data_IF_201905468905
#
_entry.id   IF_201905468905
#
_cell.length_a   1.000
_cell.length_b   1.000
_cell.length_c   1.000
_cell.angle_alpha   90.00
_cell.angle_beta   90.00
_cell.angle_gamma   90.00
#
_symmetry.space_group_name_H-M   'P 1'
#
loop_
_entity.id
_entity.type
_entity.pdbx_description
1 polymer ?
#
# COMPACT_ATOMS: atom_id res chain seq x y z
N UNK A 1 5.95 -11.72 -24.91
CA UNK A 1 4.48 -12.13 -25.53
C UNK A 1 4.55 -13.56 -25.99
N UNK A 2 5.49 -14.23 -26.25
CA UNK A 2 5.17 -16.01 -26.53
C UNK A 2 5.49 -16.49 -24.78
N UNK A 3 5.74 -15.73 -24.01
CA UNK A 3 5.90 -16.60 -22.30
C UNK A 3 4.45 -16.37 -21.60
N UNK A 4 3.43 -15.38 -22.19
CA UNK A 4 2.61 -15.23 -20.89
C UNK A 4 1.17 -16.23 -21.42
N UNK A 5 1.83 -16.64 -22.82
CA UNK A 5 0.71 -17.37 -23.28
C UNK A 5 0.84 -18.83 -22.54
N UNK A 6 1.90 -19.34 -22.61
CA UNK A 6 2.06 -20.51 -21.91
C UNK A 6 2.03 -20.79 -20.37
N UNK A 7 2.36 -19.80 -19.54
CA UNK A 7 1.89 -19.48 -17.86
C UNK A 7 0.45 -19.74 -17.69
N UNK A 8 -0.27 -19.44 -18.83
CA UNK A 8 -1.62 -19.15 -18.04
C UNK A 8 -2.30 -20.17 -18.48
N UNK A 9 -2.38 -21.33 -19.29
CA UNK A 9 -2.36 -22.65 -19.72
C UNK A 9 -1.97 -23.50 -19.04
N UNK A 10 -1.15 -23.57 -17.63
CA UNK A 10 -0.33 -24.28 -17.05
C UNK A 10 -0.95 -24.09 -15.09
N UNK A 11 -1.69 -23.01 -15.17
CA UNK A 11 -1.89 -22.37 -13.69
C UNK A 11 -2.95 -23.09 -13.40
N UNK A 12 -3.37 -24.68 -12.75
CA UNK A 12 -4.44 -25.22 -12.46
C UNK A 12 -4.82 -24.32 -11.02
N UNK A 13 -4.16 -24.51 -10.47
CA UNK A 13 -4.65 -24.46 -8.64
C UNK A 13 -3.99 -22.81 -7.91
N UNK A 14 -4.32 -22.63 -6.78
CA UNK A 14 -4.28 -21.57 -6.19
C UNK A 14 -2.53 -21.22 -6.11
N UNK A 15 -2.21 -22.35 -5.58
CA UNK A 15 -0.25 -23.16 -5.01
C UNK A 15 0.22 -21.95 -6.16
N UNK A 16 0.34 -23.02 -7.55
CA UNK A 16 0.63 -23.15 -9.06
C UNK A 16 0.74 -21.48 -9.25
N UNK A 17 -0.43 -20.56 -9.02
CA UNK A 17 -0.25 -19.27 -9.05
C UNK A 17 0.71 -18.04 -8.57
N UNK A 18 0.81 -18.66 -7.35
CA UNK A 18 1.41 -17.56 -5.88
C UNK A 18 3.15 -18.54 -6.53
N UNK A 19 3.25 -19.99 -6.95
CA UNK A 19 4.41 -20.17 -7.51
C UNK A 19 5.15 -19.66 -8.59
N UNK A 20 4.55 -19.31 -9.19
CA UNK A 20 4.55 -18.34 -11.04
C UNK A 20 4.61 -17.01 -10.57
N UNK A 21 4.08 -16.56 -9.57
CA UNK A 21 4.37 -15.15 -9.14
C UNK A 21 5.21 -14.95 -7.97
N UNK A 22 5.90 -15.87 -7.48
CA UNK A 22 7.54 -16.15 -6.62
C UNK A 22 8.48 -16.06 -7.61
N UNK A 23 8.37 -17.14 -8.72
CA UNK A 23 9.30 -16.66 -9.53
C UNK A 23 9.60 -15.47 -10.34
N UNK A 24 7.96 -14.34 -10.44
CA UNK A 24 8.71 -13.25 -10.99
C UNK A 24 9.22 -12.40 -9.95
N UNK A 25 8.71 -12.12 -8.66
CA UNK A 25 9.60 -11.45 -7.60
C UNK A 25 11.06 -12.21 -7.70
N UNK A 26 11.36 -13.50 -7.20
CA UNK A 26 12.85 -13.62 -7.78
C UNK A 26 13.36 -13.07 -8.95
N UNK A 27 12.75 -13.37 -9.65
CA UNK A 27 13.85 -12.31 -11.21
C UNK A 27 13.59 -11.23 -11.16
N UNK A 28 12.48 -10.44 -10.52
CA UNK A 28 12.73 -8.84 -9.87
C UNK A 28 13.67 -8.72 -9.15
N UNK A 29 13.85 -9.15 -8.22
CA UNK A 29 15.04 -9.18 -6.84
C UNK A 29 16.31 -9.44 -7.66
N UNK A 30 16.49 -10.22 -8.40
CA UNK A 30 17.87 -10.83 -9.01
C UNK A 30 17.72 -9.52 -9.74
N UNK A 31 16.99 -8.79 -10.55
CA UNK A 31 17.57 -7.35 -11.37
C UNK A 31 17.74 -6.11 -10.28
N UNK A 32 17.45 -6.28 -8.65
CA UNK A 32 18.27 -5.29 -8.40
C UNK A 32 16.86 -4.64 -7.15
N UNK A 33 15.69 -5.33 -7.40
CA UNK A 33 14.35 -4.78 -6.72
C UNK A 33 14.14 -5.25 -5.16
N UNK A 34 13.91 -4.25 -4.78
CA UNK A 34 13.47 -4.00 -3.10
C UNK A 34 12.59 -3.82 -2.33
N UNK A 35 11.43 -3.33 -3.46
CA UNK A 35 9.71 -2.94 -2.62
C UNK A 35 9.33 -3.29 -3.94
N UNK A 36 7.85 -3.39 -3.10
CA UNK A 36 6.60 -3.64 -3.79
C UNK A 36 5.50 -3.08 -3.35
N UNK A 37 4.69 -2.40 -4.36
CA UNK A 37 3.73 -1.89 -4.32
C UNK A 37 2.62 -1.95 -4.59
N UNK A 38 1.38 -1.95 -3.80
CA UNK A 38 0.16 -2.61 -3.58
C UNK A 38 -0.94 -2.13 -3.23
N UNK A 39 -2.15 -1.44 -4.81
CA UNK A 39 -2.93 -0.69 -4.72
C UNK A 39 -4.39 -1.15 -4.36
N UNK A 40 -4.56 -0.73 -3.23
CA UNK A 40 -5.56 -1.04 -2.26
C UNK A 40 -7.63 -0.04 -2.50
N UNK A 41 -8.12 -0.73 -2.78
CA UNK A 41 -9.31 0.60 -2.70
C UNK A 41 -9.69 0.46 -1.05
N UNK A 42 -10.40 -0.53 -0.85
CA UNK A 42 -10.41 -0.39 0.71
C UNK A 42 -9.68 -1.88 1.19
N UNK A 43 -9.21 -1.98 2.26
CA UNK A 43 -8.37 -3.14 2.80
C UNK A 43 -9.28 -4.26 2.57
N UNK A 44 -8.80 -5.56 1.83
CA UNK A 44 -9.40 -6.87 1.61
C UNK A 44 -9.11 -7.49 3.20
N UNK A 45 -9.86 -8.04 3.93
CA UNK A 45 -9.73 -8.88 4.74
C UNK A 45 -10.96 -9.82 4.88
N UNK A 46 -10.94 -10.76 4.52
CA UNK A 46 -11.91 -11.80 4.95
C UNK A 46 -11.04 -13.84 4.94
N UNK A 47 -11.14 -14.37 5.47
CA UNK A 47 -10.44 -15.50 6.15
C UNK A 47 -11.58 -16.75 6.37
N UNK A 48 -13.07 -16.70 5.46
CA UNK A 48 -14.32 -17.60 5.76
C UNK A 48 -13.79 -18.93 4.31
N UNK A 49 -12.90 -18.31 3.94
CA UNK A 49 -13.36 -18.80 2.46
C UNK A 49 -11.79 -18.93 1.93
N UNK A 50 -11.35 -19.96 1.33
CA UNK A 50 -10.24 -20.81 0.77
C UNK A 50 -9.76 -20.06 -0.47
N UNK A 51 -8.62 -19.56 -0.62
CA UNK A 51 -8.48 -18.79 -1.82
C UNK A 51 -8.14 -20.11 -3.05
N UNK A 52 -8.14 -21.42 -2.73
CA UNK A 52 -8.02 -22.07 -3.71
C UNK A 52 -9.74 -22.40 -4.26
N UNK A 53 -10.08 -22.61 -3.82
CA UNK A 53 -11.54 -22.76 -4.14
C UNK A 53 -12.42 -21.24 -4.70
N UNK A 54 -11.85 -20.47 -4.29
CA UNK A 54 -12.60 -19.08 -5.37
C UNK A 54 -11.58 -19.24 -6.86
N UNK A 55 -10.17 -18.96 -6.23
CA UNK A 55 -9.56 -19.45 -7.85
C UNK A 55 -10.20 -20.44 -9.07
N UNK A 56 -10.42 -21.95 -8.49
CA UNK A 56 -11.06 -23.15 -9.25
C UNK A 56 -12.43 -22.43 -9.62
N UNK A 57 -13.32 -21.68 -9.22
CA UNK A 57 -14.28 -21.55 -8.77
C UNK A 57 -14.16 -20.60 -10.40
N UNK A 58 -13.41 -18.96 -10.28
CA UNK A 58 -13.27 -18.39 -11.55
C UNK A 58 -12.78 -18.90 -12.80
N UNK A 59 -11.96 -20.05 -12.32
CA UNK A 59 -11.09 -20.55 -13.36
C UNK A 59 -12.49 -21.18 -14.09
N UNK A 60 -13.19 -22.02 -13.32
CA UNK A 60 -15.16 -22.29 -14.12
C UNK A 60 -15.48 -21.44 -15.16
N UNK A 61 -16.02 -20.04 -14.79
CA UNK A 61 -16.16 -19.18 -14.99
C UNK A 61 -17.18 -18.69 -14.36
N UNK A 62 -17.43 -19.39 -13.03
CA UNK A 62 -18.66 -18.75 -11.70
C UNK A 62 -18.13 -17.29 -11.69
N UNK A 63 -19.31 -16.98 -10.91
CA UNK A 63 -19.64 -15.43 -10.75
C UNK A 63 -19.16 -15.51 -8.82
N UNK A 64 -17.88 -14.66 -8.40
CA UNK A 64 -17.59 -14.60 -7.08
C UNK A 64 -18.20 -13.70 -6.39
N UNK A 65 -18.52 -13.98 -5.08
CA UNK A 65 -19.18 -12.61 -4.04
C UNK A 65 -18.16 -11.64 -3.61
N UNK A 66 -18.29 -10.57 -3.10
CA UNK A 66 -17.23 -10.05 -2.65
C UNK A 66 -16.68 -10.34 -1.46
N UNK A 67 -17.49 -11.19 -0.67
CA UNK A 67 -16.30 -12.10 -0.02
C UNK A 67 -15.54 -13.08 -0.13
N UNK A 68 -15.86 -13.62 -1.30
CA UNK A 68 -14.84 -14.53 -1.73
C UNK A 68 -13.77 -13.82 -2.50
N UNK A 69 -14.07 -12.65 -3.10
CA UNK A 69 -13.13 -11.73 -3.57
C UNK A 69 -12.06 -11.09 -2.49
N UNK A 70 -12.48 -10.76 -2.04
CA UNK A 70 -12.01 -10.21 -0.23
C UNK A 70 -10.88 -11.59 0.23
N UNK A 71 -11.51 -12.49 0.14
CA UNK A 71 -10.56 -13.80 1.11
C UNK A 71 -9.56 -14.09 -0.04
N UNK A 72 -9.99 -14.14 -1.49
CA UNK A 72 -8.55 -14.27 -1.87
C UNK A 72 -7.66 -13.34 -2.52
N UNK A 73 -7.83 -11.92 -2.12
CA UNK A 73 -6.90 -11.07 -1.84
C UNK A 73 -6.47 -10.50 -0.67
N UNK A 74 -6.97 -11.05 0.69
CA UNK A 74 -6.22 -11.33 1.59
C UNK A 74 -4.80 -12.23 1.69
N UNK A 75 -5.66 -13.49 0.97
CA UNK A 75 -4.62 -14.50 1.10
C UNK A 75 -3.90 -14.58 0.09
N UNK A 76 -3.92 -13.84 -0.69
CA UNK A 76 -2.83 -12.96 -1.66
C UNK A 76 -1.74 -12.45 -1.05
N UNK A 77 -2.15 -11.44 -0.42
CA UNK A 77 -1.19 -10.54 0.24
C UNK A 77 -0.55 -11.06 1.11
N UNK A 78 -1.04 -11.78 2.16
CA UNK A 78 -0.63 -12.68 3.04
C UNK A 78 0.85 -12.95 2.94
N UNK A 79 0.92 -13.98 1.57
CA UNK A 79 1.52 -15.01 0.97
C UNK A 79 2.58 -14.35 -0.08
N UNK A 80 2.35 -13.08 -0.44
CA UNK A 80 3.01 -12.23 -1.21
C UNK A 80 3.96 -11.20 -0.10
N UNK A 81 3.21 -11.00 1.06
CA UNK A 81 3.88 -10.39 2.39
C UNK A 81 5.16 -11.33 2.75
N UNK A 82 4.98 -12.63 2.97
CA UNK A 82 5.85 -13.40 3.13
C UNK A 82 7.01 -13.61 2.42
N UNK A 83 6.77 -13.68 1.17
CA UNK A 83 8.07 -13.49 0.36
C UNK A 83 8.73 -12.70 0.13
N UNK A 84 8.31 -11.37 0.41
CA UNK A 84 8.84 -9.83 0.87
C UNK A 84 9.78 -9.71 1.83
N UNK A 85 9.15 -10.56 2.93
CA UNK A 85 9.65 -10.29 4.01
C UNK A 85 10.76 -11.44 4.12
N UNK A 86 11.06 -12.94 3.39
CA UNK A 86 12.02 -13.62 2.78
C UNK A 86 13.33 -12.85 2.17
N UNK A 87 12.47 -11.97 0.90
CA UNK A 87 14.07 -11.55 0.33
C UNK A 87 13.72 -10.15 1.11
N UNK A 88 13.73 -9.79 1.90
CA UNK A 88 14.10 -8.49 2.86
C UNK A 88 13.72 -6.79 1.95
N UNK A 89 12.37 -7.18 1.69
CA UNK A 89 12.08 -6.29 0.90
C UNK A 89 11.01 -5.48 1.74
N UNK A 90 10.80 -4.30 1.30
CA UNK A 90 10.06 -3.02 1.69
C UNK A 90 8.65 -3.38 0.93
N UNK A 91 7.16 -3.47 1.67
CA UNK A 91 5.96 -3.68 0.73
C UNK A 91 5.18 -2.43 0.88
N UNK A 92 4.34 -1.55 0.10
CA UNK A 92 4.02 -0.19 0.12
C UNK A 92 2.36 -0.73 -0.21
N UNK A 93 1.31 -0.30 0.99
CA UNK A 93 -0.22 -0.23 0.71
C UNK A 93 -0.39 1.22 0.59
N UNK A 94 -1.22 1.50 -0.70
CA UNK A 94 -1.75 2.50 -1.17
C UNK A 94 -3.24 2.41 -1.10
N UNK A 95 -4.25 3.23 -0.22
CA UNK A 95 -5.36 2.44 0.75
C UNK A 95 -6.60 3.73 0.33
N UNK A 96 -7.29 3.45 0.20
CA UNK A 96 -8.70 4.81 -0.26
C UNK A 96 -8.85 5.04 -1.87
N UNK A 97 -8.47 4.87 -2.75
CA UNK A 97 -9.02 5.41 -3.85
C UNK A 97 -10.25 4.79 -4.17
N UNK A 98 -11.31 5.79 -4.93
CA UNK A 98 -12.47 5.22 -5.18
C UNK A 98 -11.99 5.49 -6.60
N UNK A 99 -11.91 4.58 -8.09
CA UNK A 99 -11.56 4.78 -9.19
C UNK A 99 -12.96 4.72 -10.68
N UNK A 100 -12.86 5.54 -11.10
CA UNK A 100 -13.80 5.18 -12.17
C UNK A 100 -15.21 5.76 -11.86
N UNK A 101 -15.27 7.05 -11.44
CA UNK A 101 -16.55 7.41 -10.98
C UNK A 101 -17.35 7.89 -11.82
N UNK A 102 -17.19 8.34 -13.16
CA UNK A 102 -17.77 8.89 -14.22
C UNK A 102 -17.93 7.63 -15.48
N UNK A 103 -18.86 6.59 -15.22
CA UNK A 103 -18.90 5.51 -16.15
C UNK A 103 -19.16 6.19 -17.66
N UNK A 104 -19.86 7.19 -17.87
CA UNK A 104 -20.06 7.28 -19.27
C UNK A 104 -18.96 8.17 -20.22
N UNK A 105 -17.67 8.73 -18.94
CA UNK A 105 -16.33 8.73 -19.42
C UNK A 105 -15.62 7.83 -19.71
N UNK A 106 -15.67 6.68 -18.37
CA UNK A 106 -14.97 5.25 -18.65
C UNK A 106 -14.86 4.67 -19.64
N UNK A 107 -16.57 4.51 -20.26
CA UNK A 107 -16.41 4.33 -21.64
C UNK A 107 -15.98 4.41 -22.87
N UNK A 108 -15.88 5.74 -22.90
CA UNK A 108 -15.76 6.57 -23.61
C UNK A 108 -13.67 6.71 -23.97
N UNK A 109 -13.11 7.06 -22.83
CA UNK A 109 -11.83 7.15 -23.00
C UNK A 109 -10.59 6.06 -21.31
N UNK A 110 -11.48 4.88 -21.32
CA UNK A 110 -10.85 3.80 -20.56
C UNK A 110 -10.66 4.70 -18.88
N UNK A 111 -9.93 3.38 -18.74
CA UNK A 111 -9.25 4.08 -17.01
C UNK A 111 -8.26 4.63 -16.95
N UNK A 112 -8.03 5.16 -15.36
CA UNK A 112 -6.37 6.01 -15.33
C UNK A 112 -6.87 7.32 -16.46
N UNK A 113 -7.91 7.87 -16.50
CA UNK A 113 -7.90 9.24 -17.02
C UNK A 113 -8.74 10.16 -16.40
N UNK A 114 -8.62 10.34 -15.06
CA UNK A 114 -8.66 11.47 -13.64
C UNK A 114 -10.04 11.53 -13.40
N UNK A 115 -10.83 10.34 -13.51
CA UNK A 115 -12.11 10.65 -12.81
C UNK A 115 -12.27 9.92 -11.42
N UNK A 116 -11.04 9.84 -10.67
CA UNK A 116 -11.14 9.20 -9.26
C UNK A 116 -11.27 9.99 -8.40
N UNK A 117 -11.78 9.94 -7.28
CA UNK A 117 -11.82 10.77 -5.99
C UNK A 117 -11.49 9.98 -4.88
N UNK A 118 -10.86 10.47 -3.44
CA UNK A 118 -11.09 9.78 -2.29
C UNK A 118 -11.97 8.91 -1.97
N UNK A 119 -11.76 7.31 -1.65
CA UNK A 119 -13.05 6.67 -0.83
C UNK A 119 -13.33 7.21 0.89
N UNK A 120 -14.52 6.46 0.84
CA UNK A 120 -14.11 6.51 2.77
C UNK A 120 -15.07 5.29 3.29
N UNK A 121 -13.88 4.39 3.42
CA UNK A 121 -14.10 2.91 3.53
C UNK A 121 -13.54 3.06 4.97
N UNK A 122 -14.17 2.34 5.69
CA UNK A 122 -13.69 1.59 7.33
C UNK A 122 -12.41 0.79 7.26
N UNK A 123 -11.54 1.18 7.49
CA UNK A 123 -10.08 1.02 7.27
C UNK A 123 -9.42 -0.09 8.08
N UNK A 124 -9.91 0.55 9.84
CA UNK A 124 -8.95 0.35 10.79
C UNK A 124 -8.92 -1.17 11.41
N UNK A 125 -10.43 -1.86 11.71
CA UNK A 125 -10.40 -2.97 11.67
C UNK A 125 -9.75 -4.38 10.84
N UNK A 126 -9.89 -3.79 9.42
CA UNK A 126 -9.26 -5.08 8.65
C UNK A 126 -8.11 -5.19 8.09
N UNK A 127 -7.68 -3.91 8.29
CA UNK A 127 -5.93 -3.40 8.64
C UNK A 127 -5.13 -3.98 9.58
N UNK A 128 -5.77 -3.42 10.67
CA UNK A 128 -5.42 -4.80 12.18
C UNK A 128 -5.22 -5.99 11.72
N UNK A 129 -6.59 -6.63 10.98
CA UNK A 129 -6.34 -7.91 11.07
C UNK A 129 -5.44 -8.75 9.75
N UNK A 130 -5.75 -7.89 8.98
CA UNK A 130 -4.65 -7.90 7.73
C UNK A 130 -3.32 -8.17 8.36
N UNK A 131 -2.24 -6.90 8.93
CA UNK A 131 -0.95 -7.07 9.34
C UNK A 131 -1.09 -8.26 10.29
N UNK A 132 -1.95 -8.60 11.16
CA UNK A 132 -1.90 -9.29 12.28
C UNK A 132 -1.67 -10.93 11.82
N UNK A 133 -2.44 -11.03 11.03
CA UNK A 133 -2.27 -12.19 10.39
C UNK A 133 -1.08 -12.43 9.55
N UNK A 134 -0.31 -11.23 8.71
CA UNK A 134 1.16 -11.44 8.19
C UNK A 134 2.16 -11.75 9.16
N UNK A 135 1.78 -10.79 10.64
CA UNK A 135 2.80 -11.02 11.60
C UNK A 135 3.24 -12.37 12.00
N UNK A 136 1.72 -13.01 12.68
CA UNK A 136 1.64 -14.40 13.02
C UNK A 136 2.26 -15.22 12.24
N UNK A 137 2.17 -15.30 11.07
CA UNK A 137 2.93 -16.11 10.24
C UNK A 137 4.42 -15.60 9.42
N UNK A 138 5.24 -14.95 10.59
CA UNK A 138 6.33 -14.52 10.81
C UNK A 138 6.84 -13.84 9.00
N UNK A 139 5.68 -12.98 8.36
CA UNK A 139 5.72 -12.86 7.36
C UNK A 139 5.34 -10.98 7.43
N UNK A 140 5.47 -10.42 7.93
CA UNK A 140 5.09 -8.96 7.93
C UNK A 140 6.45 -8.25 7.48
N UNK A 141 6.76 -8.03 6.32
CA UNK A 141 7.96 -7.05 6.01
C UNK A 141 7.84 -5.60 6.66
N UNK A 142 8.66 -5.23 6.13
CA UNK A 142 9.26 -3.40 6.37
C UNK A 142 8.06 -2.92 5.39
N UNK A 143 7.51 -2.23 6.11
CA UNK A 143 5.60 -1.81 5.53
C UNK A 143 5.41 -0.49 5.28
N UNK A 144 5.08 0.66 4.34
CA UNK A 144 4.63 1.84 4.16
C UNK A 144 3.32 1.88 3.81
N UNK A 145 2.62 2.30 4.84
CA UNK A 145 1.30 2.62 4.44
C UNK A 145 1.03 3.58 4.36
N UNK A 146 0.18 4.05 3.18
CA UNK A 146 -0.57 5.02 2.18
C UNK A 146 -1.98 5.29 2.47
N UNK A 147 -2.63 6.79 2.77
CA UNK A 147 -3.99 7.04 2.72
C UNK A 147 -4.26 7.97 1.63
N UNK A 148 -5.29 7.65 1.02
CA UNK A 148 -6.11 8.80 0.29
C UNK A 148 -7.11 9.67 1.14
N UNK A 149 -7.51 9.00 1.94
CA UNK A 149 -8.57 10.03 3.05
C UNK A 149 -7.44 10.31 3.39
N UNK A 150 -7.47 11.72 4.02
CA UNK A 150 -6.91 12.30 5.41
C UNK A 150 -7.21 12.06 7.01
N UNK A 151 -9.07 11.44 6.77
CA UNK A 151 -9.74 10.74 8.20
C UNK A 151 -8.56 10.25 8.83
N UNK A 152 -8.12 9.38 7.84
CA UNK A 152 -7.69 8.05 8.18
C UNK A 152 -5.87 7.90 8.48
N UNK A 153 -5.52 9.27 8.63
CA UNK A 153 -3.81 9.75 9.10
C UNK A 153 -3.90 9.23 10.36
N UNK A 154 -5.12 9.58 11.16
CA UNK A 154 -4.59 9.23 13.04
C UNK A 154 -4.45 7.69 12.82
N UNK A 155 -5.38 7.27 12.50
CA UNK A 155 -5.57 5.30 11.50
C UNK A 155 -4.21 4.99 12.00
N UNK A 156 -3.71 5.24 10.51
CA UNK A 156 -2.91 4.65 10.06
C UNK A 156 -1.40 5.19 11.02
N UNK A 157 -1.80 6.51 11.20
CA UNK A 157 -0.15 6.48 12.20
C UNK A 157 -0.34 6.00 13.88
N UNK A 158 -1.19 5.83 14.49
CA UNK A 158 -1.70 4.59 15.58
C UNK A 158 -0.94 3.48 15.16
N UNK A 159 -1.33 2.82 14.06
CA UNK A 159 -1.94 1.37 13.76
C UNK A 159 -0.15 1.25 13.73
N UNK A 160 0.79 2.10 12.98
CA UNK A 160 2.53 2.07 12.66
C UNK A 160 2.94 1.43 13.51
N UNK A 161 2.44 2.22 15.38
CA UNK A 161 3.00 1.59 16.86
C UNK A 161 3.10 0.47 17.09
N UNK A 162 1.77 -0.63 16.54
CA UNK A 162 1.48 -2.22 16.95
C UNK A 162 2.49 -3.00 16.46
N UNK A 163 2.98 -2.76 15.21
CA UNK A 163 3.54 -3.76 14.44
C UNK A 163 5.49 -3.28 14.02
N UNK A 164 5.72 -2.29 14.84
CA UNK A 164 7.38 -2.08 15.13
C UNK A 164 8.38 -3.13 15.56
N UNK A 165 9.19 -3.23 15.07
CA UNK A 165 10.36 -4.39 15.10
C UNK A 165 11.53 -3.55 16.11
N UNK A 166 12.16 -4.80 17.22
CA UNK A 166 13.63 -4.27 17.81
C UNK A 166 14.84 -4.05 16.80
N UNK A 167 14.55 -5.16 15.22
CA UNK A 167 15.68 -5.70 14.73
C UNK A 167 15.44 -4.28 13.74
N UNK A 168 14.60 -3.60 13.24
CA UNK A 168 14.33 -2.70 12.03
C UNK A 168 13.79 -1.48 12.95
N UNK A 169 14.68 -0.18 12.90
CA UNK A 169 14.05 0.97 13.62
C UNK A 169 12.69 1.29 12.10
N UNK A 170 11.95 1.34 12.57
CA UNK A 170 10.94 2.20 11.85
C UNK A 170 10.60 1.33 10.67
N UNK A 171 10.09 -0.34 10.98
CA UNK A 171 9.86 -1.09 10.58
C UNK A 171 8.48 -0.86 9.85
N UNK A 172 7.87 -0.12 10.28
CA UNK A 172 6.24 0.39 9.68
C UNK A 172 6.51 1.96 9.46
N UNK A 173 6.23 2.53 8.26
CA UNK A 173 6.30 3.82 7.81
C UNK A 173 5.41 4.35 7.53
N UNK A 174 4.79 5.71 8.02
CA UNK A 174 3.96 5.95 7.19
C UNK A 174 4.10 6.93 6.07
N UNK A 175 3.90 6.54 4.75
CA UNK A 175 4.37 7.37 3.59
C UNK A 175 3.68 8.44 3.51
N UNK A 176 4.22 9.67 2.40
CA UNK A 176 4.20 10.88 2.21
C UNK A 176 2.52 10.99 1.62
N UNK A 177 2.18 11.80 1.90
CA UNK A 177 1.44 12.48 1.60
C UNK A 177 0.42 12.45 0.17
N UNK A 178 -0.62 11.44 -0.47
CA UNK A 178 -0.11 11.20 -1.57
C UNK A 178 -1.37 11.88 -2.52
N UNK A 179 -1.18 11.93 -3.51
CA UNK A 179 -2.52 12.11 -4.66
C UNK A 179 -2.97 13.62 -4.78
N UNK A 180 -4.17 13.27 -4.02
CA UNK A 180 -5.23 14.51 -3.68
C UNK A 180 -4.34 15.17 -2.72
N UNK A 181 -3.73 14.50 -1.45
CA UNK A 181 -3.17 14.69 -0.50
C UNK A 181 -1.81 15.90 -0.57
N UNK A 182 -1.37 15.13 -1.36
CA UNK A 182 -0.03 15.79 -2.22
C UNK A 182 0.33 17.68 -2.77
N UNK A 183 -0.42 17.96 -1.76
CA UNK A 183 -0.12 19.57 -1.84
C UNK A 183 0.09 19.83 0.05
N UNK A 184 0.42 21.36 0.17
CA UNK A 184 1.07 22.01 1.08
C UNK A 184 -0.14 21.72 2.52
N UNK A 185 -1.23 21.66 2.64
CA UNK A 185 -2.11 21.51 4.10
C UNK A 185 -2.19 19.93 4.21
N UNK A 186 -2.20 19.40 2.77
CA UNK A 186 -2.22 17.47 3.26
C UNK A 186 -0.73 17.07 4.11
N UNK A 187 0.17 17.81 3.31
CA UNK A 187 1.50 16.97 3.64
C UNK A 187 1.25 17.30 4.75
N UNK A 188 1.31 19.26 5.46
CA UNK A 188 1.41 19.37 6.91
C UNK A 188 0.68 17.90 7.45
N UNK A 189 -0.51 18.20 6.87
CA UNK A 189 -1.22 17.26 8.23
C UNK A 189 -0.67 15.97 8.32
N UNK A 190 -0.33 14.79 6.86
CA UNK A 190 0.32 13.78 7.48
C UNK A 190 1.59 13.89 8.35
N UNK A 191 2.26 14.44 8.17
CA UNK A 191 3.24 14.79 8.50
C UNK A 191 2.98 15.30 9.93
N UNK A 192 2.20 16.09 10.53
CA UNK A 192 1.87 16.43 11.96
C UNK A 192 1.35 14.90 12.81
N UNK A 193 0.35 14.48 11.59
CA UNK A 193 -0.18 13.25 12.63
C UNK A 193 0.82 11.81 13.11
N UNK A 194 2.27 11.86 11.95
CA UNK A 194 3.41 11.02 12.00
C UNK A 194 4.13 11.48 13.30
N UNK A 195 4.00 12.95 13.62
CA UNK A 195 5.13 13.73 14.39
C UNK A 195 4.24 13.44 15.80
N UNK A 196 3.36 13.11 16.17
CA UNK A 196 2.40 13.14 17.02
C UNK A 196 2.27 12.04 17.40
N UNK A 197 2.37 10.77 16.69
CA UNK A 197 1.82 9.25 16.85
C UNK A 197 3.04 8.22 16.71
N UNK A 198 4.53 8.71 15.64
CA UNK A 198 5.44 8.10 15.20
C UNK A 198 7.07 8.71 15.68
N UNK A 199 7.88 7.90 14.67
CA UNK A 199 8.97 8.36 14.80
C UNK A 199 9.37 9.55 13.29
N UNK A 200 8.96 10.78 13.44
CA UNK A 200 9.12 11.61 12.27
C UNK A 200 10.62 11.51 11.44
N UNK A 201 12.00 11.05 12.15
CA UNK A 201 13.29 10.91 12.02
C UNK A 201 13.36 9.92 11.11
N UNK A 202 12.47 8.90 11.46
CA UNK A 202 12.23 7.50 10.69
C UNK A 202 11.94 7.78 9.14
N UNK A 203 10.92 8.67 9.05
CA UNK A 203 10.21 9.02 8.06
C UNK A 203 10.75 8.56 6.96
N UNK A 204 10.29 8.44 5.58
CA UNK A 204 11.24 8.14 4.60
C UNK A 204 10.77 9.34 3.57
N UNK A 205 10.28 9.99 3.75
CA UNK A 205 9.71 11.42 2.94
C UNK A 205 8.93 11.23 1.61
N UNK A 206 9.31 12.41 0.76
CA UNK A 206 8.09 12.01 -0.44
C UNK A 206 8.83 11.43 -1.54
N UNK A 207 7.33 10.69 -2.15
CA UNK A 207 8.23 9.98 -2.97
C UNK A 207 6.96 10.54 -4.16
N UNK A 208 8.03 11.40 -5.20
CA UNK A 208 6.54 12.08 -6.25
C UNK A 208 5.48 11.18 -6.98
N UNK A 209 5.60 9.82 -7.17
CA UNK A 209 4.89 9.14 -7.61
C UNK A 209 4.25 9.77 -9.00
N UNK A 210 4.94 10.23 -9.72
CA UNK A 210 4.76 11.46 -10.79
C UNK A 210 5.46 10.52 -12.18
N UNK A 211 4.51 10.53 -13.53
CA UNK A 211 4.94 10.14 -14.86
C UNK A 211 5.81 11.50 -15.43
N UNK A 212 5.95 12.22 -15.00
CA UNK A 212 6.22 13.62 -15.41
C UNK A 212 7.68 13.71 -15.00
N UNK A 213 8.68 14.55 -15.70
CA UNK A 213 9.59 14.72 -15.53
C UNK A 213 10.27 15.81 -14.92
N UNK A 214 8.70 16.92 -14.72
CA UNK A 214 8.63 18.42 -13.90
C UNK A 214 8.11 18.07 -12.75
N UNK A 215 7.93 16.73 -12.27
CA UNK A 215 7.80 16.92 -10.76
C UNK A 215 8.50 16.57 -10.14
N UNK A 216 10.15 16.34 -10.19
CA UNK A 216 11.70 16.84 -9.86
C UNK A 216 11.31 17.83 -8.96
N UNK A 217 10.83 19.09 -9.30
CA UNK A 217 10.93 20.09 -8.19
C UNK A 217 9.53 20.01 -7.08
N UNK A 218 9.02 18.99 -6.89
CA UNK A 218 8.22 18.38 -6.11
C UNK A 218 8.83 18.28 -4.94
N UNK A 219 10.38 17.56 -5.33
CA UNK A 219 11.38 17.32 -3.70
C UNK A 219 11.52 18.57 -2.70
N UNK A 220 11.73 19.77 -4.57
CA UNK A 220 12.24 21.20 -3.55
C UNK A 220 11.08 21.80 -2.51
N UNK A 221 9.81 21.51 -3.12
CA UNK A 221 8.68 22.29 -2.50
C UNK A 221 8.32 21.38 -1.11
N UNK A 222 8.12 19.99 -1.21
CA UNK A 222 8.49 19.08 0.38
C UNK A 222 9.39 19.45 1.33
N UNK A 223 10.45 19.45 0.83
CA UNK A 223 11.96 19.74 1.47
C UNK A 223 11.66 21.54 2.13
N UNK A 224 11.24 22.38 1.69
CA UNK A 224 10.64 23.54 1.97
C UNK A 224 9.30 23.75 3.14
N UNK A 225 8.29 22.58 2.78
CA UNK A 225 7.42 22.62 3.66
C UNK A 225 8.07 22.07 5.00
N UNK A 226 8.89 20.64 5.08
CA UNK A 226 9.56 20.43 6.40
C UNK A 226 10.08 21.13 6.84
N UNK A 227 11.15 21.50 6.19
CA UNK A 227 12.04 22.60 7.14
C UNK A 227 11.18 23.74 7.78
N UNK A 228 10.24 24.46 7.21
CA UNK A 228 9.40 25.32 7.85
C UNK A 228 8.79 24.59 9.11
N UNK A 229 8.38 23.50 8.85
CA UNK A 229 7.18 22.91 10.11
C UNK A 229 8.32 22.25 10.91
N UNK A 230 9.83 22.26 10.81
CA UNK A 230 10.77 21.49 12.27
C UNK A 230 11.30 23.06 12.50
N UNK A 231 11.43 24.08 11.58
CA UNK A 231 11.58 25.54 11.85
C UNK A 231 11.27 25.66 13.38
N UNK A 232 9.57 25.61 12.95
CA UNK A 232 8.74 26.42 13.84
C UNK A 232 8.96 25.24 15.42
N UNK A 233 9.03 24.04 14.81
CA UNK A 233 9.31 23.08 16.46
C UNK A 233 10.30 23.12 17.00
N UNK A 234 11.57 23.67 16.39
CA UNK A 234 12.50 24.19 17.06
C UNK A 234 12.41 25.72 18.05
N UNK A 235 12.15 26.35 17.43
CA UNK A 235 11.67 27.68 17.65
C UNK A 235 10.34 28.15 18.98
N UNK A 236 9.71 27.21 19.09
CA UNK A 236 8.75 26.98 20.66
C UNK A 236 9.51 26.23 21.43
N UNK A 237 9.96 25.43 21.24
CA UNK A 237 11.48 24.31 22.28
C UNK A 237 12.27 25.57 22.96
N UNK A 238 12.91 26.28 22.08
CA UNK A 238 13.74 27.29 22.60
C UNK A 238 13.12 28.40 23.46
N UNK A 239 11.24 28.92 23.55
CA UNK A 239 10.82 29.86 23.76
C UNK A 239 10.11 29.50 25.27
N UNK A 240 10.55 28.01 25.51
CA UNK A 240 9.61 27.74 26.97
C UNK A 240 10.85 27.22 28.26
#
# INVERSE_FOLDING_TARGET
>A
VGSEMCIRDSIKNYDELITAVNERIDYFHNAGCRISDHALDGVPFNRDYSADDVFVKKMNGENLSADEINAFKCETLIRLAKKYSELDWAMQLHIGALRNNNSAMFKKLGADVGFDSIADYEIAADLSALLDAMECNNGLPKTILYTLNPKDNYVLATMLGNFQSAETAGKMQFGSAWWFNDQRDGMVEQMKALANLGALNKFVGMLTDSRSFLSYTRHEYFRRILCNMLGCLLYTSDAA
#
